data_IF_752201970205
#
_entry.id   IF_752201970205
#
_cell.length_a   1.000
_cell.length_b   1.000
_cell.length_c   1.000
_cell.angle_alpha   90.00
_cell.angle_beta   90.00
_cell.angle_gamma   90.00
#
_symmetry.space_group_name_H-M   'P 1'
#
loop_
_entity.id
_entity.type
_entity.pdbx_description
1 polymer ?
#
# COMPACT_ATOMS: atom_id res chain seq x y z
N UNK A 1 14.70 0.24 -9.13
CA UNK A 1 13.77 1.34 -8.97
C UNK A 1 13.63 1.83 -7.56
N UNK A 2 13.31 2.82 -7.19
CA UNK A 2 13.04 3.24 -5.96
C UNK A 2 11.78 2.18 -5.17
N UNK A 3 11.73 2.39 -3.97
CA UNK A 3 11.45 1.63 -3.29
C UNK A 3 9.48 1.92 -3.17
N UNK A 4 9.52 3.32 -2.64
CA UNK A 4 8.03 3.96 -2.90
C UNK A 4 6.99 3.84 -4.03
N UNK A 5 7.75 3.49 -4.98
CA UNK A 5 7.09 2.71 -6.15
C UNK A 5 6.19 1.43 -6.40
N UNK A 6 6.30 0.99 -5.19
CA UNK A 6 5.82 -0.69 -4.92
C UNK A 6 4.33 -0.18 -4.05
N UNK A 7 4.68 0.07 -3.44
CA UNK A 7 3.13 1.16 -2.47
C UNK A 7 2.30 1.77 -3.56
N UNK A 8 3.32 3.06 -4.54
CA UNK A 8 2.15 3.50 -5.27
C UNK A 8 1.99 2.40 -6.16
N UNK A 9 2.31 2.07 -6.88
CA UNK A 9 1.87 0.63 -7.98
C UNK A 9 0.52 0.13 -7.11
N UNK A 10 0.23 -0.20 -5.84
CA UNK A 10 -0.48 -1.00 -5.15
C UNK A 10 -2.03 0.35 -5.20
N UNK A 11 -1.66 1.45 -5.18
CA UNK A 11 -2.62 2.84 -4.94
C UNK A 11 -3.20 2.58 -6.31
N UNK A 12 -2.82 2.27 -7.64
CA UNK A 12 -2.59 2.70 -8.84
C UNK A 12 -3.63 1.72 -9.06
N UNK A 13 -2.89 0.31 -9.40
CA UNK A 13 -3.89 -0.64 -9.26
C UNK A 13 -5.57 -0.84 -8.75
N UNK A 14 -5.34 -0.43 -7.35
CA UNK A 14 -6.64 -0.01 -6.83
C UNK A 14 -7.33 0.92 -7.86
N UNK A 15 -6.93 1.60 -8.07
CA UNK A 15 -7.77 2.83 -9.23
C UNK A 15 -7.42 4.14 -8.45
N UNK A 16 -6.88 4.11 -7.54
CA UNK A 16 -6.61 5.55 -6.67
C UNK A 16 -5.54 6.50 -7.22
N UNK A 17 -5.82 7.77 -7.69
CA UNK A 17 -5.07 8.60 -8.74
C UNK A 17 -4.94 10.01 -7.50
N UNK A 18 -5.26 10.14 -6.31
CA UNK A 18 -4.88 11.62 -5.32
C UNK A 18 -3.85 10.18 -4.37
N UNK A 19 -2.96 11.42 -4.29
CA UNK A 19 -2.13 10.42 -3.32
C UNK A 19 -1.42 11.13 -2.31
N UNK A 20 -1.66 11.33 -1.23
CA UNK A 20 -0.66 11.72 -0.16
C UNK A 20 0.10 10.76 0.23
N UNK A 21 1.96 11.78 -0.21
CA UNK A 21 3.06 10.82 0.39
C UNK A 21 3.42 12.23 1.56
N UNK A 22 3.05 10.85 2.70
CA UNK A 22 3.63 11.61 4.91
C UNK A 22 4.99 11.04 4.59
N UNK A 23 5.95 12.36 4.93
CA UNK A 23 7.29 11.46 5.54
C UNK A 23 7.60 12.34 6.17
N UNK A 24 9.25 12.38 6.56
CA UNK A 24 10.12 12.71 7.72
C UNK A 24 10.06 14.62 7.14
N UNK A 25 10.36 15.58 7.86
CA UNK A 25 10.22 16.64 6.78
C UNK A 25 11.87 16.41 6.16
N UNK A 26 12.86 16.00 6.91
CA UNK A 26 14.49 15.67 6.08
C UNK A 26 14.39 14.68 4.76
N UNK A 27 13.47 13.84 4.73
CA UNK A 27 13.35 13.00 3.78
C UNK A 27 12.21 13.57 2.90
N UNK A 28 11.53 14.61 2.68
CA UNK A 28 10.22 14.24 2.13
C UNK A 28 10.67 15.35 0.92
N UNK A 29 11.95 16.17 1.11
CA UNK A 29 11.86 17.22 -0.13
C UNK A 29 13.18 15.84 -1.46
N UNK A 30 13.29 14.37 -0.90
CA UNK A 30 13.60 13.97 -1.84
C UNK A 30 12.76 13.32 -2.20
N UNK A 31 11.46 12.69 -1.80
CA UNK A 31 10.34 12.08 -2.37
C UNK A 31 9.24 13.53 -3.77
N UNK A 32 9.00 14.54 -2.97
CA UNK A 32 9.26 15.70 -4.12
C UNK A 32 9.85 15.61 -5.32
N UNK A 33 11.27 15.27 -4.73
CA UNK A 33 12.03 15.84 -6.61
C UNK A 33 11.74 14.28 -7.19
N UNK A 34 11.80 13.21 -6.67
CA UNK A 34 11.73 12.04 -6.83
C UNK A 34 10.43 11.89 -8.05
N UNK A 35 9.01 12.04 -7.37
CA UNK A 35 7.66 11.93 -7.85
C UNK A 35 7.30 13.14 -8.14
N UNK A 36 7.86 14.22 -8.57
CA UNK A 36 6.92 15.77 -8.84
C UNK A 36 5.65 15.67 -8.56
N UNK A 37 4.68 16.33 -8.98
CA UNK A 37 3.67 15.94 -9.08
C UNK A 37 2.69 15.38 -9.46
N UNK A 38 2.84 13.78 -9.95
CA UNK A 38 2.34 13.07 -10.16
C UNK A 38 1.69 12.53 -12.06
N UNK A 39 2.15 14.41 -12.42
CA UNK A 39 1.13 14.21 -14.07
C UNK A 39 2.16 12.99 -15.05
N UNK A 40 3.12 13.11 -14.59
CA UNK A 40 3.97 11.72 -15.75
C UNK A 40 3.37 10.45 -15.33
N UNK A 41 2.76 10.08 -13.87
CA UNK A 41 1.78 8.58 -13.45
C UNK A 41 0.40 8.82 -14.06
N UNK A 42 0.26 10.30 -14.33
CA UNK A 42 -1.36 10.17 -14.27
C UNK A 42 -2.22 10.30 -13.09
N UNK A 43 -1.04 10.84 -11.65
CA UNK A 43 -1.92 10.61 -10.76
C UNK A 43 -1.67 11.88 -9.90
N UNK A 44 -2.24 12.66 -9.20
CA UNK A 44 -1.36 13.94 -8.27
C UNK A 44 -1.16 13.11 -6.83
N UNK A 45 0.17 13.89 -7.03
CA UNK A 45 0.80 13.83 -5.52
C UNK A 45 0.48 15.04 -4.91
N UNK A 46 0.13 15.11 -3.42
CA UNK A 46 0.73 15.66 -2.56
C UNK A 46 1.43 15.49 -0.86
N UNK A 47 1.86 16.30 -0.58
CA UNK A 47 2.91 15.81 0.30
C UNK A 47 3.32 16.65 1.60
N UNK A 48 2.46 16.22 2.70
CA UNK A 48 2.51 16.14 3.93
C UNK A 48 3.84 15.77 4.85
N UNK A 49 4.29 16.91 5.75
CA UNK A 49 5.30 16.23 7.30
C UNK A 49 4.54 15.68 8.06
N UNK A 50 5.59 14.22 8.69
CA UNK A 50 5.02 13.52 10.47
C UNK A 50 6.30 13.76 10.92
N UNK A 51 6.50 14.75 11.67
CA UNK A 51 8.23 15.53 11.92
C UNK A 51 8.43 14.28 13.35
N UNK A 52 7.30 13.66 14.21
CA UNK A 52 8.00 12.65 14.94
C UNK A 52 6.78 11.02 14.66
N UNK A 53 7.63 10.03 15.30
CA UNK A 53 6.64 8.64 14.71
C UNK A 53 6.03 8.46 15.50
N UNK A 54 4.85 9.10 15.70
CA UNK A 54 3.79 9.29 16.92
C UNK A 54 2.47 7.97 16.60
N UNK A 55 2.69 6.92 15.49
CA UNK A 55 1.87 5.85 14.91
C UNK A 55 1.65 6.21 13.34
N UNK A 56 1.27 4.82 13.30
CA UNK A 56 0.24 5.19 11.56
C UNK A 56 -0.72 5.70 11.75
N UNK A 57 -1.81 4.95 12.61
CA UNK A 57 -2.96 6.19 12.53
C UNK A 57 -2.86 7.75 12.65
N UNK A 58 -1.89 8.58 12.76
CA UNK A 58 -1.91 9.74 13.14
C UNK A 58 -1.43 10.62 11.62
N UNK A 59 -1.90 9.63 10.40
CA UNK A 59 -1.52 9.50 8.81
C UNK A 59 -2.86 10.36 8.18
N UNK A 60 -4.06 9.51 9.07
CA UNK A 60 -5.29 10.45 8.93
C UNK A 60 -5.77 11.66 9.61
N UNK A 61 -4.97 11.87 10.57
CA UNK A 61 -4.89 13.64 11.21
C UNK A 61 -4.23 14.32 10.26
N UNK A 62 -3.26 14.29 9.84
CA UNK A 62 -2.23 14.74 8.80
C UNK A 62 -3.11 14.85 7.70
N UNK A 63 -3.45 13.81 7.34
CA UNK A 63 -3.86 13.98 6.03
C UNK A 63 -5.49 14.53 5.98
N UNK A 64 -6.17 14.88 6.94
CA UNK A 64 -7.78 14.78 7.19
C UNK A 64 -8.23 15.88 5.77
N UNK A 65 -7.49 17.45 5.64
CA UNK A 65 -8.12 18.00 4.61
C UNK A 65 -7.98 17.57 3.46
N UNK A 66 -7.11 16.51 2.95
CA UNK A 66 -6.56 16.08 1.73
C UNK A 66 -7.75 14.45 1.74
N UNK A 67 -8.05 14.29 2.57
CA UNK A 67 -9.30 13.41 2.53
C UNK A 67 -10.32 13.71 2.28
N UNK A 68 -10.83 14.48 2.69
CA UNK A 68 -12.03 15.49 2.84
C UNK A 68 -13.45 14.53 3.22
N UNK A 69 -14.25 14.43 2.14
CA UNK A 69 -15.36 13.17 2.74
C UNK A 69 -15.25 12.09 2.19
N UNK A 70 -13.87 11.94 0.95
CA UNK A 70 -13.97 10.12 0.45
C UNK A 70 -13.40 9.13 1.69
N UNK A 71 -13.41 8.03 1.12
CA UNK A 71 -12.88 7.04 1.91
C UNK A 71 -11.45 6.96 1.68
N UNK A 72 -10.68 6.51 2.12
CA UNK A 72 -9.03 6.82 2.40
C UNK A 72 -8.52 4.75 1.94
N UNK A 73 -7.40 5.16 1.61
CA UNK A 73 -6.64 3.77 1.22
C UNK A 73 -4.81 3.97 2.19
N UNK A 74 -4.54 3.50 3.61
CA UNK A 74 -3.38 3.31 4.00
C UNK A 74 -2.15 2.62 3.72
N UNK A 75 -1.12 2.96 2.90
CA UNK A 75 -0.53 1.49 2.40
C UNK A 75 1.20 2.39 3.24
N UNK A 76 1.71 1.52 3.78
CA UNK A 76 2.88 1.92 3.92
C UNK A 76 3.93 1.49 2.91
N UNK A 77 5.01 2.34 3.25
CA UNK A 77 6.08 2.64 2.12
C UNK A 77 7.22 2.10 1.81
N UNK A 78 7.84 0.79 3.04
CA UNK A 78 8.20 -0.27 2.92
C UNK A 78 7.55 -1.46 2.75
N UNK A 79 6.19 -2.02 1.97
CA UNK A 79 5.86 -2.94 1.85
C UNK A 79 5.66 -3.06 0.23
N UNK A 80 6.35 -4.29 -0.24
CA UNK A 80 5.67 -4.88 -1.53
C UNK A 80 4.75 -5.85 -1.61
N UNK A 81 3.76 -5.76 -2.65
CA UNK A 81 2.15 -7.09 -2.73
C UNK A 81 2.88 -7.22 -4.05
N UNK A 82 2.94 -8.56 -3.60
CA UNK A 82 2.89 -9.14 -5.49
C UNK A 82 2.07 -10.20 -5.54
N UNK A 83 1.09 -10.53 -6.32
CA UNK A 83 0.64 -12.03 -6.63
C UNK A 83 -0.70 -11.80 -7.86
N UNK A 84 -1.02 -12.68 -7.60
CA UNK A 84 -2.37 -12.97 -9.08
C UNK A 84 -3.72 -12.55 -8.13
N UNK A 85 -4.55 -11.74 -8.78
CA UNK A 85 -5.71 -11.56 -8.32
C UNK A 85 -5.24 -10.10 -7.22
N UNK A 86 -4.17 -9.43 -7.14
CA UNK A 86 -3.97 -8.40 -6.70
C UNK A 86 -5.07 -7.00 -6.85
N UNK A 87 -5.29 -6.81 -7.93
CA UNK A 87 -6.28 -5.15 -8.29
C UNK A 87 -7.24 -6.01 -7.92
N UNK A 88 -8.34 -6.98 -8.21
CA UNK A 88 -9.54 -7.43 -7.99
C UNK A 88 -10.11 -7.52 -6.32
N UNK A 89 -8.51 -7.51 -5.57
CA UNK A 89 -8.86 -7.52 -4.27
C UNK A 89 -8.81 -6.20 -3.58
N UNK A 90 -8.33 -5.45 -4.39
CA UNK A 90 -7.79 -3.48 -3.80
C UNK A 90 -8.99 -3.20 -4.31
N UNK A 91 -9.61 -3.29 -5.73
CA UNK A 91 -10.70 -2.82 -6.24
C UNK A 91 -11.99 -2.89 -5.36
N UNK A 92 -12.02 -4.53 -4.57
CA UNK A 92 -13.42 -4.54 -3.84
C UNK A 92 -13.28 -4.25 -2.45
N UNK A 93 -11.73 -3.80 -2.00
CA UNK A 93 -11.56 -3.17 -0.98
C UNK A 93 -12.08 -1.78 -1.23
N UNK A 94 -11.83 -0.83 -2.04
CA UNK A 94 -12.69 0.56 -2.45
C UNK A 94 -13.86 -0.10 -2.48
N UNK A 95 -14.17 -0.33 -2.85
CA UNK A 95 -15.83 -0.83 -3.34
C UNK A 95 -16.88 -0.92 -1.45
N UNK A 96 -15.54 -1.71 -0.71
CA UNK A 96 -16.69 -1.86 0.47
C UNK A 96 -16.77 -0.56 1.56
N UNK A 97 -15.23 0.00 1.51
CA UNK A 97 -15.15 0.94 1.83
C UNK A 97 -16.16 2.66 1.40
N UNK A 98 -16.17 2.60 0.08
CA UNK A 98 -17.27 3.67 -0.62
C UNK A 98 -18.56 2.88 -0.20
N UNK A 99 -19.33 1.82 -0.79
CA UNK A 99 -20.15 1.60 -0.88
C UNK A 99 -20.80 1.10 0.67
N UNK A 100 -19.91 0.47 1.54
CA UNK A 100 -20.73 -0.27 2.66
C UNK A 100 -20.48 0.23 3.98
N UNK A 101 -19.79 1.43 3.82
CA UNK A 101 -18.88 2.20 5.00
C UNK A 101 -18.46 1.03 5.80
N UNK A 102 -17.54 0.25 5.18
CA UNK A 102 -16.80 -0.88 5.95
C UNK A 102 -15.17 -0.72 5.54
N UNK A 103 -14.31 -0.86 7.15
CA UNK A 103 -13.06 -1.23 6.31
C UNK A 103 -12.61 -2.72 5.93
N UNK A 104 -11.67 -2.64 4.96
CA UNK A 104 -11.17 -3.76 4.39
C UNK A 104 -9.24 -3.81 4.66
N UNK A 105 -8.92 -4.88 5.76
CA UNK A 105 -7.68 -5.24 6.20
C UNK A 105 -6.92 -6.43 5.46
N UNK A 106 -5.84 -6.64 5.23
CA UNK A 106 -5.57 -7.84 4.53
C UNK A 106 -4.38 -8.74 5.57
N UNK A 107 -4.93 -10.02 5.51
CA UNK A 107 -3.70 -11.12 6.23
C UNK A 107 -3.06 -11.87 5.71
N UNK A 108 -1.78 -11.83 6.05
CA UNK A 108 -1.33 -12.56 5.60
C UNK A 108 -0.34 -13.78 6.77
N UNK A 109 0.09 -15.05 6.02
CA UNK A 109 0.84 -16.37 6.48
C UNK A 109 1.92 -15.74 7.13
N UNK A 110 2.54 -15.80 7.91
CA UNK A 110 4.17 -15.42 8.47
C UNK A 110 4.17 -16.75 9.37
N UNK A 111 5.86 -16.85 10.04
CA UNK A 111 6.41 -17.70 11.23
C UNK A 111 6.66 -16.95 11.76
N UNK A 112 6.63 -15.36 12.33
CA UNK A 112 7.42 -14.96 13.29
C UNK A 112 5.97 -13.80 13.59
N UNK A 113 4.73 -14.18 13.45
CA UNK A 113 3.87 -13.54 13.87
C UNK A 113 3.34 -12.31 15.56
N UNK A 114 4.30 -12.45 16.06
CA UNK A 114 4.48 -11.57 17.39
C UNK A 114 5.15 -10.12 17.35
N UNK A 115 5.54 -10.13 15.98
CA UNK A 115 6.34 -8.86 15.00
C UNK A 115 5.37 -8.15 14.42
N UNK A 116 3.81 -8.29 14.68
CA UNK A 116 3.05 -7.72 13.19
C UNK A 116 1.95 -7.36 14.68
N UNK A 117 1.21 -6.37 14.26
CA UNK A 117 -0.58 -6.74 14.39
C UNK A 117 -1.14 -8.38 14.16
N UNK A 118 -1.77 -8.96 14.97
CA UNK A 118 -2.33 -10.35 14.69
C UNK A 118 -3.71 -10.81 14.38
N UNK A 119 -4.35 -11.13 13.51
CA UNK A 119 -5.47 -11.15 13.58
C UNK A 119 -6.07 -13.15 14.20
N UNK A 120 -7.43 -12.89 14.89
CA UNK A 120 -7.81 -13.83 15.71
C UNK A 120 -8.87 -14.56 14.79
N UNK A 121 -8.85 -15.90 14.27
CA UNK A 121 -10.15 -16.20 13.53
C UNK A 121 -10.96 -17.13 14.46
N UNK A 122 -12.20 -17.19 14.26
CA UNK A 122 -13.24 -18.47 14.28
C UNK A 122 -12.61 -19.60 13.46
N UNK A 123 -13.54 -20.59 13.64
CA UNK A 123 -13.69 -22.03 12.50
C UNK A 123 -14.45 -21.62 11.46
N UNK A 124 -15.10 -20.52 11.64
CA UNK A 124 -15.84 -19.88 10.42
C UNK A 124 -15.40 -18.81 9.47
N UNK A 125 -13.74 -18.89 9.70
CA UNK A 125 -13.18 -17.48 9.43
C UNK A 125 -13.83 -15.96 9.53
N UNK A 126 -14.36 -16.05 10.49
CA UNK A 126 -14.68 -14.34 11.06
C UNK A 126 -13.48 -13.73 12.29
N UNK A 127 -13.21 -13.04 12.04
CA UNK A 127 -12.51 -12.06 13.31
C UNK A 127 -13.08 -12.11 14.34
N UNK A 128 -12.29 -12.66 15.42
CA UNK A 128 -12.98 -12.51 16.70
C UNK A 128 -11.70 -11.29 17.10
N UNK A 129 -10.39 -10.95 17.20
CA UNK A 129 -9.56 -10.19 17.95
C UNK A 129 -8.98 -9.74 17.15
N UNK A 130 -8.06 -8.19 17.14
CA UNK A 130 -6.56 -8.02 16.61
C UNK A 130 -5.67 -7.57 17.68
N UNK A 131 -4.50 -8.00 17.02
CA UNK A 131 -3.85 -7.72 18.59
C UNK A 131 -2.17 -6.86 18.41
N UNK A 132 -1.81 -5.85 18.77
CA UNK A 132 -0.32 -5.00 18.61
C UNK A 132 0.54 -6.25 19.48
N UNK A 133 1.81 -6.68 18.46
CA UNK A 133 2.83 -7.07 18.67
C UNK A 133 2.57 -8.39 19.94
N UNK A 134 1.77 -9.14 19.63
CA UNK A 134 1.25 -9.65 20.89
C UNK A 134 2.60 -10.79 21.71
N UNK A 135 3.57 -11.16 22.85
CA UNK A 135 4.16 -11.86 23.36
C UNK A 135 3.42 -13.45 23.32
N UNK A 136 2.26 -13.89 22.80
CA UNK A 136 1.93 -14.90 22.64
C UNK A 136 0.43 -14.75 21.26
N UNK A 137 1.21 -14.75 20.17
CA UNK A 137 -0.09 -14.55 18.98
C UNK A 137 -0.52 -15.76 18.84
N UNK A 138 -2.53 -15.40 18.98
CA UNK A 138 -3.28 -16.24 18.93
C UNK A 138 -3.37 -17.13 17.46
N UNK A 139 -2.84 -16.90 16.29
CA UNK A 139 -2.69 -17.15 14.75
C UNK A 139 -1.30 -16.63 14.32
N UNK A 140 -0.94 -17.01 13.54
CA UNK A 140 0.17 -16.67 12.26
C UNK A 140 -0.39 -15.52 11.07
N UNK A 141 -1.79 -15.17 11.31
CA UNK A 141 -2.13 -14.29 10.60
C UNK A 141 -1.68 -13.08 10.84
N UNK A 142 -0.50 -12.20 10.18
CA UNK A 142 -0.23 -10.84 10.47
C UNK A 142 -0.98 -9.76 9.65
N UNK A 143 -1.20 -9.02 10.22
CA UNK A 143 -2.32 -7.90 9.48
C UNK A 143 -0.74 -6.75 8.67
N UNK A 144 -0.99 -7.08 7.63
CA UNK A 144 -0.33 -6.42 6.63
C UNK A 144 -0.57 -4.61 6.46
N UNK A 145 0.41 -4.15 5.61
CA UNK A 145 0.68 -2.75 6.20
C UNK A 145 -0.45 -1.71 4.53
N UNK A 146 -1.89 -2.22 4.51
CA UNK A 146 -2.10 -1.85 3.56
C UNK A 146 -3.85 -2.21 3.99
N UNK A 147 -4.34 -0.43 4.07
CA UNK A 147 -5.81 -0.72 4.57
C UNK A 147 -6.93 0.70 3.69
N UNK A 148 -7.91 -0.39 4.15
CA UNK A 148 -9.10 0.95 3.30
C UNK A 148 -9.65 0.95 4.64
N UNK A 149 -10.31 2.07 4.41
CA UNK A 149 -11.44 2.79 5.06
C UNK A 149 -12.28 3.54 4.70
N UNK A 150 -13.31 3.79 5.44
CA UNK A 150 -14.97 5.07 5.08
C UNK A 150 -14.03 6.05 5.70
N UNK A 151 -14.37 7.32 5.28
CA UNK A 151 -14.35 8.72 5.50
C UNK A 151 -14.01 8.59 7.19
N UNK A 152 -14.70 7.98 8.30
CA UNK A 152 -14.99 8.30 9.41
C UNK A 152 -14.17 7.52 10.55
N UNK A 153 -12.70 7.04 9.39
CA UNK A 153 -11.53 6.55 10.24
C UNK A 153 -10.43 8.07 10.80
N UNK A 154 -11.18 9.14 10.05
CA UNK A 154 -10.66 10.22 10.56
C UNK A 154 -10.95 10.93 12.33
N UNK A 155 -12.30 10.87 12.17
CA UNK A 155 -12.59 10.93 13.68
C UNK A 155 -12.14 9.62 14.32
N UNK A 156 -12.09 8.03 13.83
CA UNK A 156 -11.40 7.07 14.57
C UNK A 156 -10.20 7.69 15.29
N UNK A 157 -9.20 8.17 14.24
CA UNK A 157 -7.67 8.07 14.68
C UNK A 157 -7.93 9.30 15.82
N UNK A 158 -8.36 10.68 15.39
CA UNK A 158 -8.91 11.71 16.72
C UNK A 158 -9.07 10.99 17.97
N UNK A 159 -10.12 10.10 18.03
CA UNK A 159 -10.43 9.58 19.40
C UNK A 159 -10.21 8.31 19.86
N UNK A 160 -8.68 7.91 19.33
CA UNK A 160 -8.25 6.94 20.10
C UNK A 160 -6.76 7.21 20.88
N UNK A 161 -6.68 6.63 21.76
CA UNK A 161 -5.40 6.90 22.76
C UNK A 161 -3.97 6.38 22.46
N UNK A 162 -3.06 7.06 22.73
CA UNK A 162 -1.42 6.47 22.14
C UNK A 162 -1.62 4.94 23.11
N UNK A 163 -0.83 4.24 22.50
CA UNK A 163 -0.52 2.72 23.50
C UNK A 163 0.75 2.96 24.46
N UNK A 164 0.71 2.24 24.99
CA UNK A 164 2.35 2.39 26.11
C UNK A 164 3.80 2.59 25.42
N UNK A 165 3.55 2.06 24.52
CA UNK A 165 4.57 2.71 23.48
C UNK A 165 4.34 4.25 23.23
N UNK A 166 3.84 5.11 22.95
CA UNK A 166 3.17 6.84 23.04
C UNK A 166 2.78 6.56 21.65
N UNK A 167 2.44 5.60 21.37
CA UNK A 167 1.89 5.73 19.34
C UNK A 167 0.38 5.68 19.49
N UNK A 168 0.09 6.10 18.05
CA UNK A 168 -1.41 6.22 17.74
C UNK A 168 -1.59 4.92 16.86
N UNK A 169 -1.76 3.56 17.06
CA UNK A 169 -1.58 2.58 16.54
C UNK A 169 -2.47 1.97 15.57
N UNK A 170 -2.82 1.89 14.85
CA UNK A 170 -3.12 1.16 13.59
C UNK A 170 -3.86 -0.21 13.83
N UNK A 171 -3.86 -0.79 14.54
CA UNK A 171 -4.36 -1.69 15.45
C UNK A 171 -5.43 -1.24 16.09
N UNK A 172 -5.38 -0.39 16.86
CA UNK A 172 -6.06 0.46 17.72
C UNK A 172 -7.52 0.69 17.05
N UNK A 173 -6.92 1.38 15.67
CA UNK A 173 -8.25 1.73 14.41
C UNK A 173 -8.77 0.24 14.60
N UNK A 174 -8.42 -0.49 13.99
CA UNK A 174 -8.90 -2.00 13.29
C UNK A 174 -9.95 -2.34 14.43
N UNK A 175 -9.27 -2.73 15.84
CA UNK A 175 -10.52 -2.94 16.73
C UNK A 175 -11.84 -2.14 16.99
N UNK A 176 -11.74 -0.68 16.83
CA UNK A 176 -13.11 -0.30 16.88
C UNK A 176 -13.62 0.01 15.46
N UNK A 177 -13.07 -0.69 14.38
CA UNK A 177 -14.17 -0.95 13.51
C UNK A 177 -14.56 -2.77 13.46
N UNK A 178 -13.66 -3.41 14.21
CA UNK A 178 -14.44 -4.82 14.54
C UNK A 178 -14.88 -4.90 15.50
N UNK A 179 -15.10 -3.91 17.03
CA UNK A 179 -16.07 -4.06 17.33
C UNK A 179 -17.35 -2.99 17.21
N UNK A 180 -17.32 -2.51 16.45
CA UNK A 180 -18.74 -2.33 15.48
C UNK A 180 -18.99 -3.02 14.54
N UNK A 181 -18.61 -4.42 14.18
CA UNK A 181 -18.57 -5.23 12.86
C UNK A 181 -18.41 -4.57 11.73
N UNK A 182 -17.47 -3.33 11.13
CA UNK A 182 -17.15 -3.15 10.43
C UNK A 182 -16.29 -3.07 9.73
N UNK A 183 -15.71 -4.40 10.12
CA UNK A 183 -14.11 -4.71 9.84
C UNK A 183 -14.16 -5.93 8.96
N UNK A 184 -13.16 -5.94 7.76
CA UNK A 184 -13.26 -7.13 7.02
C UNK A 184 -11.84 -7.84 6.93
N UNK A 185 -11.14 -8.85 7.25
CA UNK A 185 -9.90 -9.35 7.39
C UNK A 185 -9.99 -10.07 5.81
N UNK A 186 -9.64 -9.50 5.11
CA UNK A 186 -9.16 -10.41 3.57
C UNK A 186 -7.62 -11.50 3.72
N UNK A 187 -7.73 -12.53 3.37
CA UNK A 187 -6.51 -13.13 3.51
C UNK A 187 -5.99 -13.10 2.00
N UNK A 188 -4.57 -12.62 2.14
CA UNK A 188 -3.67 -12.80 1.25
C UNK A 188 -3.24 -14.64 1.01
N UNK A 189 -3.82 -15.28 0.27
CA UNK A 189 -3.48 -16.95 -0.05
C UNK A 189 -1.57 -17.16 -0.57
N UNK A 190 -1.26 -18.04 -0.79
CA UNK A 190 -0.05 -18.85 -1.10
C UNK A 190 0.49 -18.07 -2.38
N UNK A 191 -0.42 -18.12 -3.29
CA UNK A 191 -0.22 -17.31 -4.42
C UNK A 191 0.78 -16.34 -4.14
N UNK A 192 0.53 -15.26 -2.85
CA UNK A 192 0.82 -14.01 -2.77
C UNK A 192 2.48 -14.15 -2.30
N UNK A 193 3.26 -13.18 -2.39
CA UNK A 193 4.52 -12.65 -1.33
C UNK A 193 4.06 -10.99 -0.83
N UNK A 194 3.86 -11.04 0.25
CA UNK A 194 4.52 -10.05 1.16
C UNK A 194 5.70 -9.29 1.26
N UNK A 195 6.28 -8.57 1.26
CA UNK A 195 7.21 -8.19 1.83
C UNK A 195 7.51 -6.77 2.74
N UNK A 196 7.99 -7.16 3.92
CA UNK A 196 8.22 -5.90 4.95
C UNK A 196 9.70 -5.79 4.80
N UNK A 197 9.87 -4.57 4.04
CA UNK A 197 11.63 -4.37 4.11
C UNK A 197 12.16 -3.32 4.91
N UNK A 198 11.45 -3.36 6.08
CA UNK A 198 12.31 -2.74 7.09
C UNK A 198 13.61 -2.86 7.41
N UNK A 199 14.15 -4.34 7.39
CA UNK A 199 15.54 -4.59 7.93
C UNK A 199 16.31 -4.56 6.46
N UNK A 200 17.64 -4.64 7.01
CA UNK A 200 18.60 -4.67 5.46
C UNK A 200 18.64 -6.25 5.09
N UNK A 201 18.29 -7.04 5.89
CA UNK A 201 17.99 -8.24 5.18
C UNK A 201 17.06 -8.91 4.88
N UNK A 202 15.73 -8.02 4.84
CA UNK A 202 14.47 -8.15 4.29
C UNK A 202 14.87 -7.14 3.05
N UNK A 203 14.98 -6.12 2.87
CA UNK A 203 15.17 -5.13 2.07
C UNK A 203 16.16 -6.29 0.34
N UNK A 204 17.25 -7.11 0.94
CA UNK A 204 17.78 -7.77 0.37
C UNK A 204 17.02 -8.74 -0.09
N UNK A 205 16.58 -9.24 0.47
CA UNK A 205 15.67 -10.70 0.33
C UNK A 205 14.43 -10.17 -0.95
N UNK A 206 13.80 -8.85 -0.53
CA UNK A 206 12.56 -8.43 -1.87
C UNK A 206 13.70 -8.78 -2.73
N UNK A 207 14.63 -7.46 -2.69
CA UNK A 207 15.42 -7.30 -4.13
C UNK A 207 15.71 -8.27 -4.78
N UNK A 208 16.35 -9.22 -4.33
CA UNK A 208 16.49 -10.95 -4.90
C UNK A 208 15.07 -11.23 -5.15
N UNK A 209 14.31 -11.48 -4.73
CA UNK A 209 12.76 -11.97 -4.72
C UNK A 209 12.46 -11.13 -6.32
N UNK A 210 12.36 -9.94 -6.07
CA UNK A 210 11.72 -8.87 -7.17
C UNK A 210 12.68 -9.26 -8.44
N UNK A 211 13.98 -9.18 -8.36
CA UNK A 211 14.30 -9.76 -9.61
C UNK A 211 14.64 -10.65 -10.03
N UNK A 212 14.35 -12.12 -9.79
CA UNK A 212 14.37 -13.62 -9.72
C UNK A 212 12.91 -13.19 -11.00
N UNK A 213 11.62 -12.85 -10.42
CA UNK A 213 10.22 -12.76 -10.89
C UNK A 213 10.05 -11.93 -12.54
N UNK A 214 11.09 -10.43 -12.28
CA UNK A 214 11.05 -9.64 -13.42
C UNK A 214 12.06 -10.29 -14.54
N UNK A 215 13.34 -11.19 -13.92
CA UNK A 215 14.07 -12.08 -15.01
C UNK A 215 12.86 -13.30 -15.66
N UNK A 216 12.63 -13.92 -14.94
CA UNK A 216 11.79 -14.93 -15.64
C UNK A 216 10.77 -14.60 -16.05
N UNK A 217 9.55 -13.60 -15.73
CA UNK A 217 8.44 -12.98 -16.81
C UNK A 217 8.76 -12.20 -17.88
N UNK A 218 9.88 -11.68 -17.78
CA UNK A 218 10.59 -10.52 -18.79
C UNK A 218 9.56 -8.79 -18.23
N UNK A 219 8.47 -9.15 -17.23
CA UNK A 219 7.76 -8.15 -17.13
C UNK A 219 8.52 -7.13 -15.81
N UNK A 220 8.00 -5.99 -15.43
CA UNK A 220 8.31 -4.89 -14.69
C UNK A 220 7.09 -4.97 -13.51
N UNK A 221 7.66 -5.84 -11.92
CA UNK A 221 6.44 -5.59 -10.91
C UNK A 221 6.70 -3.58 -10.74
N UNK A 222 5.48 -3.55 -10.47
CA UNK A 222 5.62 -1.77 -10.05
C UNK A 222 5.83 -0.76 -11.12
N UNK A 223 5.70 -1.34 -13.03
CA UNK A 223 5.79 -0.35 -13.46
C UNK A 223 4.90 0.57 -13.48
N UNK A 224 4.83 2.17 -12.81
CA UNK A 224 4.21 3.03 -12.70
C UNK A 224 3.47 3.94 -13.78
N UNK A 225 4.23 3.86 -15.03
CA UNK A 225 4.43 3.85 -16.19
C UNK A 225 3.20 3.54 -16.90
N UNK A 226 3.57 1.94 -16.72
CA UNK A 226 2.98 0.42 -17.39
C UNK A 226 1.58 0.45 -16.89
N UNK A 227 0.95 0.74 -15.59
CA UNK A 227 -0.02 0.77 -14.80
C UNK A 227 -0.81 2.03 -15.50
N UNK A 228 -0.53 3.10 -15.58
CA UNK A 228 -0.78 4.47 -15.79
C UNK A 228 -1.47 3.90 -17.91
N UNK A 229 -0.24 3.67 -18.16
CA UNK A 229 -0.91 3.92 -19.76
C UNK A 229 -2.43 2.22 -19.98
N UNK A 230 -2.14 1.46 -19.09
CA UNK A 230 -3.12 0.15 -19.25
C UNK A 230 -4.21 1.21 -18.98
N UNK A 231 -4.40 1.81 -17.70
CA UNK A 231 -5.77 2.56 -17.28
C UNK A 231 -6.05 3.67 -17.84
N UNK A 232 -5.06 3.82 -18.89
CA UNK A 232 -5.49 5.09 -19.97
C UNK A 232 -5.35 6.32 -19.86
N UNK A 233 -4.64 6.53 -18.36
CA UNK A 233 -4.26 7.45 -17.56
C UNK A 233 -3.28 8.67 -18.19
N UNK A 234 -2.12 8.12 -18.74
CA UNK A 234 -1.37 8.40 -20.15
C UNK A 234 -1.32 8.15 -21.38
N UNK A 235 -1.04 8.56 -22.41
CA UNK A 235 -1.28 8.34 -23.51
C UNK A 235 0.16 7.22 -24.20
N UNK A 236 0.67 6.80 -25.07
CA UNK A 236 1.47 6.06 -25.73
C UNK A 236 2.53 7.07 -25.78
N UNK A 237 2.24 8.15 -26.43
CA UNK A 237 3.17 9.38 -26.74
C UNK A 237 3.55 10.29 -25.55
N UNK A 238 3.29 10.06 -24.42
CA UNK A 238 3.36 10.68 -23.21
C UNK A 238 4.91 9.73 -22.69
N UNK A 239 4.16 8.32 -22.45
CA UNK A 239 4.89 6.96 -22.12
C UNK A 239 6.41 6.82 -22.90
N UNK A 240 5.87 7.17 -24.81
CA UNK A 240 7.36 7.26 -25.20
C UNK A 240 8.39 8.76 -25.10
N UNK A 241 7.26 9.45 -24.63
CA UNK A 241 8.40 10.69 -24.37
C UNK A 241 9.22 10.45 -22.41
N UNK A 242 8.82 10.08 -21.51
CA UNK A 242 9.16 9.35 -20.84
C UNK A 242 10.22 8.39 -20.46
N UNK A 243 10.50 7.44 -21.84
CA UNK A 243 11.05 6.56 -22.06
C UNK A 243 12.17 6.80 -22.73
N UNK A 244 12.42 8.02 -23.20
CA UNK A 244 13.10 8.45 -24.19
C UNK A 244 15.12 8.86 -23.57
N UNK A 245 14.64 9.76 -22.37
CA UNK A 245 16.09 10.20 -21.37
C UNK A 245 16.80 8.78 -20.65
N UNK A 246 16.15 7.02 -20.99
CA UNK A 246 16.02 6.24 -20.05
C UNK A 246 16.31 5.00 -21.41
N UNK A 247 16.38 5.27 -22.42
CA UNK A 247 16.71 4.53 -23.89
C UNK A 247 18.19 3.61 -24.06
N UNK A 248 19.04 4.00 -22.98
CA UNK A 248 20.40 3.72 -23.03
C UNK A 248 19.93 2.39 -21.54
N UNK A 249 19.33 2.45 -20.93
CA UNK A 249 19.21 1.33 -20.11
C UNK A 249 17.71 0.21 -20.20
N UNK A 250 17.76 -0.50 -20.03
CA UNK A 250 16.50 -2.25 -19.97
C UNK A 250 15.05 -1.15 -19.78
N UNK A 251 15.58 -0.37 -18.71
CA UNK A 251 13.85 -0.06 -18.02
C UNK A 251 13.55 1.06 -19.26
N UNK A 252 13.83 1.91 -19.76
CA UNK A 252 13.05 2.71 -20.81
C UNK A 252 13.02 1.86 -22.19
N UNK A 253 13.61 0.93 -22.25
CA UNK A 253 13.44 -0.13 -23.56
C UNK A 253 12.13 -0.66 -23.34
N UNK A 254 12.18 -1.26 -21.89
CA UNK A 254 10.51 -2.32 -21.35
C UNK A 254 9.78 -1.39 -21.49
N UNK A 255 9.35 0.33 -20.93
CA UNK A 255 8.75 0.91 -21.28
C UNK A 255 7.67 1.05 -22.65
N UNK A 256 8.71 0.98 -23.67
CA UNK A 256 8.16 1.09 -25.63
C UNK A 256 7.94 -0.38 -25.87
N UNK A 257 8.11 -1.44 -25.48
CA UNK A 257 7.67 -2.54 -25.57
C UNK A 257 6.36 -2.38 -25.02
N UNK A 258 6.19 -2.27 -23.78
CA UNK A 258 5.05 -1.86 -23.02
C UNK A 258 4.15 -1.61 -24.46
N UNK A 259 3.98 -0.36 -24.60
CA UNK A 259 3.12 0.18 -25.65
C UNK A 259 2.98 -0.85 -26.84
N UNK A 260 4.25 -1.65 -27.43
CA UNK A 260 3.65 -2.30 -28.33
C UNK A 260 2.79 -3.70 -27.68
N UNK A 261 3.07 -3.51 -26.52
CA UNK A 261 2.64 -5.31 -26.20
C UNK A 261 0.62 -4.73 -25.94
N UNK A 262 0.28 -3.55 -26.04
CA UNK A 262 -0.66 -3.03 -25.97
C UNK A 262 -1.90 -3.42 -26.91
N UNK A 263 -1.21 -3.79 -27.87
CA UNK A 263 -1.93 -3.62 -29.59
C UNK A 263 -1.78 -5.15 -29.92
N UNK A 264 -1.37 -5.71 -28.90
CA UNK A 264 -1.35 -7.36 -29.37
C UNK A 264 -2.46 -8.26 -28.43
#
# INVERSE_FOLDING_TARGET
KPMIYYPISVLMLAGIREILIISTPDDLPGFQRLLGDGSDFGVRFEYAEQPSPDGLAQAFIIGEKFIGDDSVCLVLGDNIFYGDGLTEMVQFAVNKADLENKATVFGYWVSDPERYGVAEFDRSGNVLSIEEKPQKPKSNYAIVGLYFYPNKVVEVAKNIKPSSRGELEITTVNQRFLSNRELKVQLLGRGFAWLDTGTHDSLSEASTFIEVIEKRQGLKVACLEGIALRKGWISPEKMKALAQPMLKNQYGQYLLKVIDDLFV
#
